data_IF_167443194530
#
_entry.id   IF_167443194530
#
_cell.length_a   1.000
_cell.length_b   1.000
_cell.length_c   1.000
_cell.angle_alpha   90.00
_cell.angle_beta   90.00
_cell.angle_gamma   90.00
#
_symmetry.space_group_name_H-M   'P 1'
#
loop_
_entity.id
_entity.type
_entity.pdbx_description
1 polymer ?
#
# COMPACT_ATOMS: atom_id res chain seq x y z
N UNK A 1 28.43 -26.11 -22.94
CA UNK A 1 29.44 -27.32 -23.75
C UNK A 1 29.21 -28.20 -22.59
N UNK A 2 28.28 -29.11 -22.76
CA UNK A 2 28.26 -30.70 -23.61
C UNK A 2 27.93 -31.49 -22.12
N UNK A 3 26.43 -32.44 -22.48
CA UNK A 3 26.47 -33.84 -22.16
C UNK A 3 26.99 -34.44 -20.71
N UNK A 4 25.92 -35.09 -20.43
CA UNK A 4 24.88 -36.24 -20.38
C UNK A 4 25.82 -37.52 -20.12
N UNK A 5 25.08 -38.41 -19.76
CA UNK A 5 25.67 -39.84 -19.37
C UNK A 5 26.66 -40.20 -18.89
N UNK A 6 25.90 -41.41 -17.79
CA UNK A 6 25.91 -42.86 -18.02
C UNK A 6 25.00 -43.50 -17.00
N UNK A 7 24.34 -44.45 -17.33
CA UNK A 7 23.21 -45.50 -16.59
C UNK A 7 24.18 -46.61 -17.03
N UNK A 8 24.62 -47.89 -16.13
CA UNK A 8 25.45 -49.21 -16.39
C UNK A 8 25.06 -49.87 -15.46
N UNK A 9 24.39 -50.90 -14.68
CA UNK A 9 23.58 -51.98 -15.11
C UNK A 9 24.98 -53.16 -16.07
N UNK A 10 24.68 -54.28 -14.82
CA UNK A 10 25.78 -55.15 -14.91
C UNK A 10 24.87 -56.47 -14.65
N UNK A 11 24.78 -57.43 -15.68
CA UNK A 11 24.19 -58.78 -15.58
C UNK A 11 24.75 -59.57 -15.75
N UNK A 12 24.74 -60.15 -15.06
CA UNK A 12 25.68 -61.99 -16.00
C UNK A 12 26.56 -62.63 -14.66
N UNK A 13 25.27 -64.02 -15.06
CA UNK A 13 25.47 -65.26 -14.93
C UNK A 13 26.43 -66.40 -14.84
N UNK A 14 25.87 -67.45 -14.01
CA UNK A 14 26.82 -68.75 -14.47
C UNK A 14 25.73 -69.60 -13.01
N UNK A 15 25.30 -70.74 -13.08
CA UNK A 15 25.06 -71.80 -14.38
C UNK A 15 24.43 -73.21 -13.52
N UNK A 16 23.13 -73.66 -14.32
CA UNK A 16 23.14 -75.05 -14.44
C UNK A 16 22.76 -75.97 -12.88
N UNK A 17 22.00 -77.12 -13.15
CA UNK A 17 20.63 -77.65 -13.23
C UNK A 17 19.97 -78.64 -12.93
N UNK A 18 18.72 -78.86 -13.46
CA UNK A 18 18.04 -79.97 -13.43
C UNK A 18 17.41 -81.18 -12.04
N UNK A 19 15.75 -80.94 -12.89
CA UNK A 19 14.65 -82.22 -12.48
C UNK A 19 14.26 -82.63 -11.40
N UNK A 20 12.95 -83.08 -11.43
CA UNK A 20 12.06 -83.29 -10.57
C UNK A 20 10.80 -82.90 -10.48
N UNK A 21 10.02 -83.48 -11.70
CA UNK A 21 8.85 -83.23 -12.31
C UNK A 21 7.98 -84.06 -10.86
N UNK A 22 6.62 -83.53 -10.05
CA UNK A 22 5.92 -84.35 -9.71
C UNK A 22 4.74 -83.12 -10.17
N UNK A 23 3.81 -83.84 -10.71
CA UNK A 23 2.42 -83.10 -11.10
C UNK A 23 1.88 -83.67 -9.86
N UNK A 24 1.53 -82.88 -9.04
CA UNK A 24 0.18 -83.12 -8.02
C UNK A 24 -1.01 -81.81 -8.76
N UNK A 25 -2.22 -82.62 -9.05
CA UNK A 25 -3.94 -82.25 -9.48
C UNK A 25 -4.16 -81.42 -8.46
N UNK A 26 -3.84 -80.08 -7.99
CA UNK A 26 -4.89 -79.83 -6.97
C UNK A 26 -5.97 -78.32 -7.74
N UNK A 27 -6.91 -79.21 -7.55
CA UNK A 27 -8.04 -78.42 -7.58
C UNK A 27 -8.11 -77.06 -8.09
N UNK A 28 -8.55 -76.29 -8.97
CA UNK A 28 -9.12 -75.41 -9.24
C UNK A 28 -10.03 -74.63 -8.21
N UNK A 29 -10.17 -74.54 -6.95
CA UNK A 29 -11.31 -73.74 -6.00
C UNK A 29 -10.55 -72.54 -6.19
N UNK A 30 -10.66 -71.93 -7.22
CA UNK A 30 -10.39 -70.21 -7.61
C UNK A 30 -11.79 -69.78 -6.25
N UNK A 31 -11.64 -69.32 -5.14
CA UNK A 31 -12.90 -69.16 -4.25
C UNK A 31 -12.71 -67.11 -5.06
N UNK A 32 -14.07 -67.13 -5.71
CA UNK A 32 -14.14 -65.82 -6.29
C UNK A 32 -14.10 -65.13 -5.10
N UNK A 33 -13.58 -64.28 -4.83
CA UNK A 33 -13.57 -63.74 -3.74
C UNK A 33 -14.37 -62.48 -3.70
N UNK A 34 -15.91 -62.54 -3.22
CA UNK A 34 -17.14 -61.99 -3.20
C UNK A 34 -16.55 -60.29 -2.86
N UNK A 35 -16.37 -59.09 -3.39
CA UNK A 35 -15.79 -58.15 -3.01
C UNK A 35 -17.06 -57.79 -2.28
N UNK A 36 -16.66 -57.86 -0.71
CA UNK A 36 -17.21 -57.41 -0.05
C UNK A 36 -17.19 -56.06 0.02
N UNK A 37 -18.23 -55.26 -0.25
CA UNK A 37 -18.15 -54.14 -1.06
C UNK A 37 -18.76 -53.08 0.00
N UNK A 38 -18.52 -53.47 1.70
CA UNK A 38 -18.40 -53.03 3.17
C UNK A 38 -17.42 -51.79 3.46
N UNK A 39 -16.33 -52.59 2.52
CA UNK A 39 -14.94 -52.10 3.65
C UNK A 39 -13.53 -51.60 2.84
N UNK A 40 -13.63 -50.59 1.74
CA UNK A 40 -13.00 -50.07 1.44
C UNK A 40 -13.67 -48.85 1.53
N UNK A 41 -14.32 -47.69 2.78
CA UNK A 41 -14.29 -46.74 2.57
C UNK A 41 -13.00 -46.09 2.87
N UNK A 42 -12.71 -44.85 2.22
CA UNK A 42 -11.27 -44.34 2.34
C UNK A 42 -11.32 -44.10 3.84
N UNK A 43 -9.70 -44.50 4.34
CA UNK A 43 -9.75 -44.51 5.73
C UNK A 43 -9.38 -43.41 6.46
N UNK A 44 -10.14 -42.48 7.29
CA UNK A 44 -10.11 -41.57 8.13
C UNK A 44 -9.16 -41.35 8.77
N UNK A 45 -8.52 -42.78 9.21
CA UNK A 45 -7.00 -42.32 10.10
C UNK A 45 -5.98 -42.10 9.40
N UNK A 46 -6.24 -42.23 7.52
CA UNK A 46 -4.89 -41.76 6.70
C UNK A 46 -5.23 -40.30 6.97
N UNK A 47 -6.28 -39.86 6.47
CA UNK A 47 -6.49 -37.93 6.66
C UNK A 47 -6.50 -37.26 7.81
N UNK A 48 -6.04 -38.19 9.56
CA UNK A 48 -5.86 -37.95 10.08
C UNK A 48 -4.11 -37.97 10.28
N UNK A 49 -3.46 -38.98 9.95
CA UNK A 49 -2.00 -39.25 9.22
C UNK A 49 -1.45 -38.29 8.93
N UNK A 50 -2.08 -38.20 8.04
CA UNK A 50 -1.33 -36.59 7.03
C UNK A 50 -1.35 -35.50 7.91
N UNK A 51 -2.72 -35.21 8.33
CA UNK A 51 -3.17 -33.83 9.42
C UNK A 51 -1.99 -33.76 10.53
N UNK A 52 -1.92 -34.80 11.39
CA UNK A 52 -0.71 -34.84 12.04
C UNK A 52 0.56 -34.53 11.37
N UNK A 53 0.62 -34.83 10.58
CA UNK A 53 2.22 -34.60 9.80
C UNK A 53 2.63 -33.29 9.36
N UNK A 54 1.39 -32.74 9.67
CA UNK A 54 1.47 -31.34 8.94
C UNK A 54 1.37 -31.59 7.48
N UNK A 55 0.95 -32.49 6.83
CA UNK A 55 1.06 -32.47 5.27
C UNK A 55 -0.44 -32.12 4.90
N UNK A 56 -0.62 -31.30 5.15
CA UNK A 56 -2.33 -30.63 4.59
C UNK A 56 -2.62 -30.74 3.43
N UNK A 57 -1.93 -30.92 1.89
CA UNK A 57 -2.08 -31.54 1.24
C UNK A 57 -2.84 -32.49 1.07
N UNK A 58 -2.38 -33.14 1.70
CA UNK A 58 -2.38 -35.38 1.36
C UNK A 58 -3.87 -35.57 2.33
N UNK A 59 -3.70 -34.71 3.53
CA UNK A 59 -4.96 -34.67 4.43
C UNK A 59 -5.91 -34.26 4.16
N UNK A 60 -6.28 -32.77 2.97
CA UNK A 60 -7.36 -32.14 2.36
C UNK A 60 -7.70 -33.36 1.11
N UNK A 61 -7.13 -34.01 0.53
CA UNK A 61 -7.21 -34.89 -0.55
C UNK A 61 -8.00 -36.16 0.28
N UNK A 62 -7.39 -36.74 1.56
CA UNK A 62 -7.91 -38.19 1.98
C UNK A 62 -9.64 -37.73 2.73
N UNK A 63 -9.55 -36.26 3.18
CA UNK A 63 -10.43 -36.10 3.84
C UNK A 63 -11.88 -35.60 3.09
N UNK A 64 -11.73 -35.02 2.25
CA UNK A 64 -12.38 -34.82 0.52
C UNK A 64 -13.09 -36.25 0.12
N UNK A 65 -12.04 -37.49 -0.35
CA UNK A 65 -12.04 -38.35 -0.69
C UNK A 65 -13.32 -38.87 0.17
N UNK A 66 -13.05 -39.18 1.65
CA UNK A 66 -13.74 -39.50 2.53
C UNK A 66 -15.16 -39.14 2.48
N UNK A 67 -15.58 -37.32 2.50
CA UNK A 67 -16.90 -37.11 2.35
C UNK A 67 -17.46 -37.48 1.19
N UNK A 68 -16.85 -37.69 0.17
CA UNK A 68 -17.50 -38.46 -1.42
C UNK A 68 -18.28 -39.45 -1.23
N UNK A 69 -17.32 -40.71 -0.19
CA UNK A 69 -17.77 -41.79 -0.57
C UNK A 69 -18.79 -42.60 0.71
N UNK A 70 -18.38 -41.84 1.86
CA UNK A 70 -19.34 -41.96 2.99
C UNK A 70 -20.86 -41.64 3.55
N UNK A 71 -21.63 -42.57 2.51
CA UNK A 71 -22.78 -42.51 2.87
C UNK A 71 -23.81 -42.28 4.81
N UNK A 72 -22.94 -42.89 5.13
CA UNK A 72 -23.46 -43.02 6.61
C UNK A 72 -23.72 -41.78 7.74
N UNK A 73 -22.60 -40.78 6.92
CA UNK A 73 -22.40 -39.32 7.75
C UNK A 73 -21.94 -39.49 8.82
N UNK A 74 -20.87 -40.74 9.09
CA UNK A 74 -20.46 -40.89 10.24
C UNK A 74 -19.18 -40.63 10.38
N UNK A 75 -18.49 -39.67 11.47
CA UNK A 75 -17.35 -39.04 11.81
C UNK A 75 -17.25 -37.73 10.95
N UNK A 76 -18.43 -37.49 10.17
CA UNK A 76 -18.33 -36.13 9.21
C UNK A 76 -17.81 -35.06 9.64
N UNK A 77 -18.43 -34.48 10.86
CA UNK A 77 -18.64 -33.61 11.79
C UNK A 77 -16.98 -32.99 11.81
N UNK A 78 -16.52 -34.21 12.36
CA UNK A 78 -14.44 -34.36 12.51
C UNK A 78 -13.77 -34.07 11.40
N UNK A 79 -14.45 -34.79 10.34
CA UNK A 79 -13.95 -34.50 8.76
C UNK A 79 -14.12 -33.31 8.55
N UNK A 80 -15.27 -32.57 8.50
CA UNK A 80 -15.39 -31.11 8.18
C UNK A 80 -14.42 -30.38 9.22
N UNK A 81 -14.67 -30.54 10.19
CA UNK A 81 -13.26 -29.70 11.20
C UNK A 81 -11.49 -29.77 10.82
N UNK A 82 -11.83 -31.27 10.68
CA UNK A 82 -10.27 -31.22 10.32
C UNK A 82 -10.00 -30.59 9.04
N UNK A 83 -10.63 -30.77 8.16
CA UNK A 83 -10.45 -30.63 6.67
C UNK A 83 -10.39 -28.93 6.71
N UNK A 84 -11.50 -28.38 7.12
CA UNK A 84 -11.80 -26.53 7.39
C UNK A 84 -10.01 -26.40 8.28
N UNK A 85 -9.69 -26.97 9.09
CA UNK A 85 -8.41 -26.16 9.50
C UNK A 85 -7.15 -26.98 8.66
N UNK A 86 -7.30 -27.64 7.33
CA UNK A 86 -5.87 -28.23 6.80
C UNK A 86 -6.33 -26.84 5.59
N UNK A 87 -7.51 -26.28 5.20
CA UNK A 87 -7.61 -25.14 4.24
C UNK A 87 -7.24 -23.91 4.79
N UNK A 88 -7.24 -23.92 6.57
CA UNK A 88 -6.93 -22.66 7.67
C UNK A 88 -5.60 -22.16 7.63
N UNK A 89 -4.93 -23.33 7.03
CA UNK A 89 -3.38 -22.71 7.37
C UNK A 89 -2.77 -22.19 6.26
N UNK A 90 -2.31 -20.77 6.65
CA UNK A 90 -1.54 -19.98 5.24
C UNK A 90 -0.46 -20.24 4.73
N UNK A 91 0.21 -21.20 5.38
CA UNK A 91 1.76 -21.64 4.55
C UNK A 91 1.38 -23.17 3.97
N UNK A 92 0.24 -23.65 4.37
CA UNK A 92 -0.13 -25.13 3.37
C UNK A 92 -0.57 -24.75 1.73
N UNK A 93 0.37 -25.54 0.82
CA UNK A 93 -0.41 -25.45 -0.53
C UNK A 93 -1.63 -25.78 -0.96
N UNK A 94 -2.56 -25.94 0.26
CA UNK A 94 -3.54 -26.34 -0.24
C UNK A 94 -4.84 -24.85 1.05
N UNK A 95 -4.00 -24.38 1.44
CA UNK A 95 -4.51 -22.88 2.00
C UNK A 95 -5.81 -22.10 0.97
N UNK A 96 -6.83 -22.33 1.38
CA UNK A 96 -8.14 -21.66 1.08
C UNK A 96 -9.11 -21.28 2.18
N UNK A 97 -8.63 -20.04 2.73
CA UNK A 97 -9.61 -19.40 3.57
C UNK A 97 -11.06 -19.57 3.39
N UNK A 98 -11.83 -19.40 2.38
CA UNK A 98 -13.08 -19.33 1.52
C UNK A 98 -13.88 -20.44 2.05
N UNK A 99 -12.77 -21.51 1.47
CA UNK A 99 -13.36 -23.14 1.35
C UNK A 99 -13.07 -23.31 2.97
N UNK A 100 -12.27 -23.28 4.02
CA UNK A 100 -12.45 -23.04 5.32
C UNK A 100 -13.59 -22.68 5.57
N UNK A 101 -13.76 -21.68 5.73
CA UNK A 101 -15.08 -20.91 6.24
C UNK A 101 -16.26 -21.69 6.08
N UNK A 102 -16.71 -21.65 4.53
CA UNK A 102 -18.08 -22.89 4.38
C UNK A 102 -17.67 -24.08 5.01
N UNK A 103 -16.70 -24.79 5.25
CA UNK A 103 -16.71 -26.29 5.78
C UNK A 103 -16.88 -25.78 7.24
N UNK A 104 -16.66 -25.00 8.20
CA UNK A 104 -16.90 -24.20 9.07
C UNK A 104 -18.47 -24.22 9.39
N UNK A 105 -19.38 -23.21 8.47
CA UNK A 105 -20.61 -22.93 8.59
C UNK A 105 -21.16 -23.95 8.07
N UNK A 106 -20.95 -25.25 7.32
CA UNK A 106 -21.38 -26.40 6.91
C UNK A 106 -21.19 -27.27 8.45
N UNK A 107 -20.16 -27.18 9.17
CA UNK A 107 -19.77 -28.33 10.61
C UNK A 107 -21.18 -27.80 11.62
N UNK A 108 -21.67 -26.52 11.73
CA UNK A 108 -22.59 -25.68 12.40
C UNK A 108 -24.02 -25.79 11.98
N UNK A 109 -24.17 -25.84 10.36
CA UNK A 109 -25.38 -25.84 9.97
C UNK A 109 -25.95 -27.97 9.87
N UNK A 110 -25.09 -28.74 9.13
CA UNK A 110 -25.57 -30.18 9.30
C UNK A 110 -25.23 -30.50 10.41
N UNK A 111 -24.39 -30.40 11.53
CA UNK A 111 -23.80 -30.77 12.96
C UNK A 111 -24.22 -29.68 13.80
N UNK A 112 -25.05 -29.41 14.55
CA UNK A 112 -25.23 -28.00 15.45
C UNK A 112 -24.70 -28.56 17.18
N UNK A 113 -24.95 -30.34 17.26
CA UNK A 113 -24.66 -31.01 18.64
C UNK A 113 -23.32 -31.43 18.72
N UNK A 114 -22.05 -31.52 17.52
CA UNK A 114 -21.40 -31.24 17.41
C UNK A 114 -20.35 -30.63 18.15
N UNK A 115 -19.44 -32.10 18.64
CA UNK A 115 -18.60 -31.34 20.15
C UNK A 115 -17.69 -30.63 19.64
N UNK A 116 -16.97 -30.02 18.09
CA UNK A 116 -16.16 -29.02 17.42
C UNK A 116 -17.31 -27.80 17.24
N UNK A 117 -18.37 -27.46 17.44
CA UNK A 117 -19.51 -26.35 16.98
C UNK A 117 -18.39 -24.90 17.67
N UNK A 118 -18.22 -25.05 19.05
CA UNK A 118 -17.41 -24.08 20.11
C UNK A 118 -16.24 -23.35 19.23
N UNK A 119 -15.23 -24.35 18.81
CA UNK A 119 -14.10 -24.04 18.20
C UNK A 119 -13.95 -23.58 16.82
N UNK A 120 -14.93 -24.04 16.12
CA UNK A 120 -15.65 -23.45 14.83
C UNK A 120 -16.19 -21.69 15.35
N UNK A 121 -17.22 -22.07 16.15
CA UNK A 121 -17.86 -20.51 16.45
C UNK A 121 -16.63 -19.51 16.28
N UNK A 122 -15.99 -20.08 17.54
CA UNK A 122 -14.36 -18.78 18.04
C UNK A 122 -13.30 -18.74 16.75
N UNK A 123 -13.29 -19.74 15.89
CA UNK A 123 -12.22 -19.73 14.98
C UNK A 123 -12.84 -18.83 13.58
N UNK A 124 -14.52 -19.22 13.26
CA UNK A 124 -15.01 -17.73 12.80
C UNK A 124 -15.24 -16.59 13.11
N UNK A 125 -15.24 -16.55 14.75
CA UNK A 125 -15.10 -14.99 15.09
C UNK A 125 -13.86 -14.24 14.59
N UNK A 126 -13.03 -15.22 15.22
CA UNK A 126 -11.39 -14.54 15.08
C UNK A 126 -11.87 -14.17 13.54
N UNK A 127 -11.39 -14.90 12.48
CA UNK A 127 -11.07 -14.64 11.47
C UNK A 127 -12.26 -13.48 11.03
N UNK A 128 -13.63 -13.28 11.33
CA UNK A 128 -14.31 -12.03 11.52
C UNK A 128 -13.75 -10.74 11.74
N UNK A 129 -13.00 -10.88 13.51
CA UNK A 129 -12.23 -9.30 14.00
C UNK A 129 -10.96 -9.72 12.83
N UNK A 130 -10.13 -10.65 12.30
CA UNK A 130 -9.07 -10.01 11.78
C UNK A 130 -9.37 -9.39 10.36
N UNK A 131 -10.58 -9.95 9.56
CA UNK A 131 -10.89 -8.99 8.19
C UNK A 131 -11.27 -7.40 8.63
N UNK A 132 -11.70 -7.37 9.71
CA UNK A 132 -12.12 -6.44 10.27
C UNK A 132 -11.17 -5.14 10.77
N UNK A 133 -10.26 -5.87 11.00
CA UNK A 133 -8.52 -5.04 11.29
C UNK A 133 -8.18 -4.67 10.37
N UNK A 134 -7.83 -5.78 9.09
CA UNK A 134 -7.28 -5.36 7.52
C UNK A 134 -8.25 -4.60 7.05
N UNK A 135 -9.42 -4.16 6.81
CA UNK A 135 -9.96 -3.37 6.53
C UNK A 135 -9.86 -1.83 7.51
N UNK A 136 -9.84 -1.60 8.40
CA UNK A 136 -9.64 -0.62 9.26
C UNK A 136 -7.62 -0.54 9.06
N UNK A 137 -6.78 -0.76 9.12
CA UNK A 137 -5.56 -0.62 8.67
C UNK A 137 -5.20 -0.10 7.15
N UNK A 138 -6.27 -0.93 6.45
CA UNK A 138 -6.07 -0.15 4.64
C UNK A 138 -6.91 1.29 5.34
N UNK A 139 -8.32 1.58 5.79
CA UNK A 139 -8.01 2.82 5.65
C UNK A 139 -7.85 3.24 6.63
N UNK A 140 -6.82 3.87 7.48
CA UNK A 140 -6.30 4.56 8.06
C UNK A 140 -4.68 4.26 7.28
N UNK A 141 -4.46 3.65 6.82
CA UNK A 141 -3.10 4.06 5.51
C UNK A 141 -3.25 4.93 4.82
N UNK A 142 -4.38 4.34 4.01
CA UNK A 142 -5.24 5.69 3.45
C UNK A 142 -5.39 7.38 3.94
N UNK A 143 -6.17 7.44 5.28
CA UNK A 143 -5.62 8.84 5.58
C UNK A 143 -4.07 9.48 5.64
N UNK A 144 -3.69 8.62 6.36
CA UNK A 144 -1.93 8.50 6.23
C UNK A 144 -1.76 9.34 4.96
N UNK A 145 -1.82 8.21 3.90
CA UNK A 145 -1.33 9.27 2.55
C UNK A 145 -2.00 10.42 2.19
N UNK A 146 -3.33 10.49 2.49
CA UNK A 146 -4.33 12.05 2.43
C UNK A 146 -3.67 13.26 2.79
N UNK A 147 -3.44 12.78 4.38
CA UNK A 147 -2.87 13.87 5.28
C UNK A 147 -1.33 14.23 4.88
N UNK A 148 -0.86 13.41 4.56
CA UNK A 148 1.16 13.70 3.81
C UNK A 148 1.07 14.48 2.95
N UNK A 149 -0.10 14.26 1.47
CA UNK A 149 -0.21 14.86 0.42
C UNK A 149 -0.59 16.32 0.82
N UNK A 150 -1.45 16.92 2.07
CA UNK A 150 -1.77 17.79 2.66
C UNK A 150 -0.91 18.32 3.09
N UNK A 151 -0.39 17.86 3.76
CA UNK A 151 1.05 18.68 4.89
C UNK A 151 1.69 18.94 3.39
N UNK A 152 1.82 18.32 2.75
CA UNK A 152 3.48 18.48 1.69
C UNK A 152 2.81 19.92 0.85
N UNK A 153 1.59 19.94 0.03
CA UNK A 153 0.97 21.26 -0.13
C UNK A 153 0.73 22.06 0.56
N UNK A 154 0.69 22.23 1.88
CA UNK A 154 0.59 22.95 2.96
C UNK A 154 2.16 23.68 3.11
N UNK A 155 2.93 22.97 3.07
CA UNK A 155 4.87 23.62 3.32
C UNK A 155 4.57 23.73 1.69
N UNK A 156 4.36 23.46 0.90
CA UNK A 156 4.99 24.93 -0.36
C UNK A 156 4.17 26.00 -0.53
N UNK A 157 3.06 26.15 0.13
CA UNK A 157 2.28 26.95 0.17
C UNK A 157 2.93 28.12 1.16
N UNK A 158 3.30 27.60 2.47
CA UNK A 158 4.37 28.23 3.61
C UNK A 158 5.22 28.92 3.05
N UNK A 159 6.11 27.94 1.56
CA UNK A 159 7.17 28.63 1.28
C UNK A 159 6.87 29.30 0.23
N UNK A 160 6.07 29.35 -0.74
CA UNK A 160 5.89 31.08 -1.27
C UNK A 160 4.96 32.01 -1.20
N UNK A 161 4.58 31.69 0.28
CA UNK A 161 4.03 32.98 1.43
C UNK A 161 5.25 33.74 1.72
N UNK A 162 6.41 33.05 2.02
CA UNK A 162 7.22 33.18 2.89
C UNK A 162 8.10 34.17 2.00
N UNK A 163 8.77 33.30 0.64
CA UNK A 163 9.50 34.57 -0.42
C UNK A 163 8.60 35.44 -1.09
N UNK A 164 7.34 35.27 -1.38
CA UNK A 164 6.50 36.81 -1.42
C UNK A 164 6.37 37.62 -0.61
N UNK A 165 6.35 37.12 0.95
CA UNK A 165 7.07 38.29 2.37
C UNK A 165 8.13 38.99 2.16
N UNK A 166 9.46 38.33 1.49
CA UNK A 166 10.48 38.88 1.95
C UNK A 166 10.67 40.03 0.26
N UNK A 167 9.94 39.69 -0.65
CA UNK A 167 9.61 40.70 -1.78
C UNK A 167 9.17 41.59 -2.00
N UNK A 168 8.15 41.62 -0.87
CA UNK A 168 7.89 42.91 -0.43
C UNK A 168 8.23 43.85 0.55
N UNK A 169 9.12 43.02 1.52
CA UNK A 169 10.08 44.12 2.26
C UNK A 169 10.78 44.23 1.57
N UNK A 170 11.78 44.16 1.10
CA UNK A 170 12.67 44.64 -0.30
C UNK A 170 12.22 45.62 -0.97
N UNK A 171 11.02 45.32 -1.59
CA UNK A 171 10.05 46.82 -2.11
C UNK A 171 9.96 47.64 -1.42
N UNK A 172 9.65 47.78 -0.04
CA UNK A 172 9.62 48.58 0.62
C UNK A 172 10.89 49.03 1.49
N UNK A 173 11.89 48.82 1.18
CA UNK A 173 13.16 49.61 1.56
C UNK A 173 13.43 50.02 0.84
N UNK A 174 13.17 49.88 -0.76
CA UNK A 174 14.28 50.18 -1.93
C UNK A 174 13.19 51.36 -2.26
N UNK A 175 11.71 51.35 -1.65
CA UNK A 175 10.52 52.55 -1.98
C UNK A 175 11.09 53.86 -0.66
N UNK A 176 11.09 52.71 0.22
CA UNK A 176 11.80 54.27 1.39
C UNK A 176 13.15 54.74 0.78
N UNK A 177 14.13 54.49 0.35
CA UNK A 177 15.38 55.07 0.02
C UNK A 177 14.91 56.13 -1.46
N UNK A 178 13.78 55.69 -2.05
CA UNK A 178 13.66 56.39 -2.85
C UNK A 178 12.80 57.66 -2.88
N UNK A 179 12.01 57.59 -1.45
CA UNK A 179 11.41 58.62 -0.99
C UNK A 179 12.62 59.58 -0.01
N UNK A 180 13.59 58.78 0.40
CA UNK A 180 14.26 59.45 0.97
C UNK A 180 15.17 60.69 -0.19
N UNK A 181 15.47 60.00 -1.47
CA UNK A 181 16.10 60.65 -2.49
C UNK A 181 15.44 61.89 -2.97
N UNK A 182 14.21 61.55 -3.40
CA UNK A 182 13.10 62.32 -3.69
C UNK A 182 13.19 63.78 -2.86
N UNK A 183 13.15 63.52 -1.15
CA UNK A 183 12.96 64.28 -0.40
C UNK A 183 14.22 65.73 -0.53
N UNK A 184 15.43 64.94 -0.84
CA UNK A 184 16.56 65.33 -0.75
C UNK A 184 16.88 66.65 -2.20
N UNK A 185 16.16 65.76 -3.27
CA UNK A 185 15.92 66.40 -4.18
C UNK A 185 15.14 67.87 -4.38
N UNK A 186 14.26 67.51 -3.47
CA UNK A 186 13.09 68.21 -3.49
C UNK A 186 13.84 69.61 -2.34
N UNK A 187 14.49 69.59 -1.32
CA UNK A 187 14.90 70.14 -0.56
C UNK A 187 15.61 71.15 -1.38
N UNK A 188 16.63 70.63 -2.44
CA UNK A 188 17.57 71.28 -3.16
C UNK A 188 16.98 72.44 -3.85
N UNK A 189 16.09 71.93 -4.44
CA UNK A 189 15.11 72.52 -5.69
C UNK A 189 14.69 73.60 -5.00
N UNK A 190 13.79 73.44 -3.71
CA UNK A 190 13.12 74.54 -3.14
C UNK A 190 14.43 75.29 -2.83
N UNK A 191 15.37 75.32 -2.27
CA UNK A 191 16.79 76.43 -2.04
C UNK A 191 17.24 77.20 -3.56
N UNK A 192 17.34 76.28 -4.50
CA UNK A 192 16.94 77.10 -5.69
C UNK A 192 16.23 77.92 -5.65
N UNK A 193 14.69 77.77 -5.91
CA UNK A 193 13.98 78.78 -6.19
C UNK A 193 14.08 79.87 -5.28
N UNK A 194 14.28 79.75 -3.82
CA UNK A 194 14.73 81.09 -2.75
C UNK A 194 16.14 82.06 -3.71
N UNK A 195 16.97 81.36 -4.06
CA UNK A 195 17.63 82.03 -4.38
C UNK A 195 17.70 83.07 -5.92
N UNK A 196 16.62 82.02 -6.73
CA UNK A 196 16.27 82.77 -8.08
C UNK A 196 15.25 83.70 -7.83
N UNK A 197 14.36 83.69 -6.53
CA UNK A 197 13.92 84.69 -6.43
C UNK A 197 14.58 85.91 -5.30
N UNK A 198 15.59 85.98 -4.73
CA UNK A 198 16.12 86.78 -4.17
C UNK A 198 17.02 87.41 -5.22
N UNK A 199 17.51 86.66 -6.71
CA UNK A 199 18.33 87.82 -7.55
C UNK A 199 17.14 88.30 -8.21
N UNK A 200 16.28 87.88 -8.39
CA UNK A 200 15.41 88.50 -9.59
C UNK A 200 15.08 89.42 -8.85
N UNK A 201 14.47 89.55 -7.37
CA UNK A 201 14.18 90.78 -6.49
C UNK A 201 14.96 92.09 -6.51
N UNK A 202 16.77 91.80 -6.62
CA UNK A 202 17.94 92.36 -6.73
C UNK A 202 17.96 93.04 -8.61
N UNK A 203 17.62 92.37 -8.85
CA UNK A 203 18.14 92.91 -10.95
C UNK A 203 16.34 93.37 -11.02
N UNK A 204 15.43 93.40 -10.46
CA UNK A 204 14.21 94.58 -10.41
C UNK A 204 15.14 95.80 -10.26
N UNK A 205 15.38 95.80 -8.26
CA UNK A 205 15.99 96.88 -8.07
C UNK A 205 16.95 97.66 -8.89
N UNK A 206 17.84 97.39 -9.26
CA UNK A 206 18.79 97.48 -10.64
C UNK A 206 18.41 97.95 -11.20
N UNK A 207 17.50 97.54 -12.10
CA UNK A 207 16.53 97.86 -13.41
C UNK A 207 15.76 99.08 -12.80
N UNK A 208 15.11 99.65 -11.76
CA UNK A 208 14.54 100.59 -10.91
C UNK A 208 15.24 102.02 -11.29
N UNK A 209 16.45 101.40 -10.35
CA UNK A 209 17.54 102.24 -10.56
C UNK A 209 18.70 102.98 -12.05
N UNK A 210 18.26 101.56 -12.88
CA UNK A 210 18.91 102.31 -14.10
C UNK A 210 17.63 103.05 -14.61
N UNK A 211 16.36 103.04 -14.81
CA UNK A 211 15.39 103.68 -15.24
C UNK A 211 15.04 105.43 -14.46
N UNK A 212 15.78 104.99 -13.10
CA UNK A 212 15.73 106.45 -12.96
C UNK A 212 16.85 107.51 -13.30
N UNK A 213 17.71 106.86 -13.51
CA UNK A 213 18.72 107.70 -14.24
C UNK A 213 18.92 108.10 -14.85
N UNK A 214 18.09 107.17 -16.20
CA UNK A 214 18.00 107.61 -17.61
C UNK A 214 16.61 108.66 -17.54
N UNK A 215 16.12 108.22 -17.01
CA UNK A 215 14.76 109.74 -16.50
C UNK A 215 15.34 110.95 -16.08
N UNK A 216 16.45 111.20 -15.25
CA UNK A 216 17.48 112.01 -14.78
C UNK A 216 18.04 112.96 -15.99
N UNK A 217 18.54 112.31 -17.04
CA UNK A 217 19.90 112.68 -18.22
C UNK A 217 18.43 113.19 -19.16
N UNK A 218 16.77 113.10 -19.09
CA UNK A 218 16.48 113.89 -19.95
C UNK A 218 16.22 115.23 -20.07
N UNK A 219 16.73 115.68 -20.90
CA UNK A 219 16.81 117.09 -21.07
C UNK A 219 15.37 117.48 -21.31
N UNK A 220 14.60 118.44 -20.68
CA UNK A 220 13.06 118.83 -20.36
C UNK A 220 13.25 119.57 -21.75
N UNK A 221 12.82 119.19 -23.30
CA UNK A 221 11.63 119.64 -23.80
C UNK A 221 10.83 120.64 -23.64
N UNK A 222 11.31 122.49 -23.95
CA UNK A 222 10.88 123.02 -23.72
C UNK A 222 9.45 123.12 -25.32
N UNK A 223 7.80 123.39 -24.52
CA UNK A 223 7.44 123.54 -25.31
C UNK A 223 7.16 123.86 -26.85
#
# INVERSE_FOLDING_TARGET
MVKEIAFQMKIATFLVPLLGICIVLNSCQRKVKVPNVINDLPDLQQGETYFEAGDYLRAVQAYEAYLHHDISRRNHDRVLFHLALAYAFPSSPAYNQQKAIGLFERLLTDFPESPYKTQAELILGLQAQIDRIKLMSDRLNSQVEELRSTVQVKEQQLKQLHMALEQLQTNALQKEEQIRNFKLELMQMKTDLTQREERLKNLKTELEELKRIDLERRPSQPE
#
